data_IF_119947993052
#
_entry.id   IF_119947993052
#
_cell.length_a   1.000
_cell.length_b   1.000
_cell.length_c   1.000
_cell.angle_alpha   90.00
_cell.angle_beta   90.00
_cell.angle_gamma   90.00
#
_symmetry.space_group_name_H-M   'P 1'
#
loop_
_entity.id
_entity.type
_entity.pdbx_description
1 polymer ?
#
# COMPACT_ATOMS: atom_id res chain seq x y z
N UNK A 1 -27.60 15.33 60.95
CA UNK A 1 -28.36 14.04 60.30
C UNK A 1 -28.73 14.47 58.92
N UNK A 2 -29.65 15.37 58.73
CA UNK A 2 -29.79 16.04 57.16
C UNK A 2 -28.48 16.14 56.06
N UNK A 3 -27.72 16.82 57.09
CA UNK A 3 -26.38 17.98 56.13
C UNK A 3 -25.68 16.38 55.20
N UNK A 4 -25.48 15.21 56.21
CA UNK A 4 -24.53 14.48 55.33
C UNK A 4 -25.77 13.71 54.41
N UNK A 5 -26.75 13.56 53.68
CA UNK A 5 -27.59 13.08 53.10
C UNK A 5 -27.78 14.14 51.71
N UNK A 6 -27.76 15.42 51.95
CA UNK A 6 -27.28 16.74 50.99
C UNK A 6 -26.15 16.76 50.27
N UNK A 7 -24.75 16.14 51.24
CA UNK A 7 -23.82 15.66 50.69
C UNK A 7 -23.26 14.91 50.13
N UNK A 8 -23.71 13.64 49.92
CA UNK A 8 -24.17 12.32 49.43
C UNK A 8 -25.16 12.19 48.15
N UNK A 9 -26.16 13.25 48.33
CA UNK A 9 -26.72 13.33 47.14
C UNK A 9 -26.05 14.65 46.10
N UNK A 10 -25.33 15.32 46.30
CA UNK A 10 -24.49 16.15 45.75
C UNK A 10 -23.33 15.02 44.96
N UNK A 11 -22.94 14.08 45.63
CA UNK A 11 -21.57 13.52 45.78
C UNK A 11 -22.04 12.40 44.62
N UNK A 12 -23.47 11.98 44.63
CA UNK A 12 -23.70 11.02 43.29
C UNK A 12 -24.25 11.57 41.93
N UNK A 13 -25.19 12.84 42.08
CA UNK A 13 -25.18 13.43 40.86
C UNK A 13 -23.50 13.99 39.99
N UNK A 14 -22.46 14.03 40.99
CA UNK A 14 -21.54 14.70 40.06
C UNK A 14 -20.74 13.37 39.79
N UNK A 15 -20.87 11.98 40.35
CA UNK A 15 -20.40 11.02 39.52
C UNK A 15 -21.11 10.61 38.37
N UNK A 16 -22.35 11.05 38.42
CA UNK A 16 -23.60 10.44 37.16
C UNK A 16 -23.25 11.41 36.38
N UNK A 17 -22.95 12.80 36.81
CA UNK A 17 -22.52 13.62 35.79
C UNK A 17 -21.38 13.34 34.82
N UNK A 18 -20.49 12.82 36.32
CA UNK A 18 -18.84 12.50 35.08
C UNK A 18 -18.59 11.39 34.13
N UNK A 19 -19.73 10.63 34.85
CA UNK A 19 -20.23 9.11 34.15
C UNK A 19 -20.74 9.66 32.81
N UNK A 20 -22.07 10.43 32.93
CA UNK A 20 -23.00 10.96 31.28
C UNK A 20 -21.85 11.53 30.27
N UNK A 21 -20.78 12.38 31.61
CA UNK A 21 -19.76 12.94 29.99
C UNK A 21 -18.76 12.05 29.87
N UNK A 22 -18.44 11.13 30.56
CA UNK A 22 -17.10 10.47 29.99
C UNK A 22 -17.93 9.34 28.67
N UNK A 23 -19.17 8.95 28.96
CA UNK A 23 -20.06 8.11 27.92
C UNK A 23 -19.83 8.87 27.04
N UNK A 24 -20.58 10.36 26.92
CA UNK A 24 -20.72 11.01 25.66
C UNK A 24 -19.64 11.33 25.25
N UNK A 25 -18.54 11.46 25.36
CA UNK A 25 -17.25 11.43 24.76
C UNK A 25 -16.85 10.03 24.59
N UNK A 26 -16.97 9.10 24.70
CA UNK A 26 -16.38 7.78 24.79
C UNK A 26 -17.23 7.53 23.73
N UNK A 27 -18.63 7.60 23.03
CA UNK A 27 -19.20 7.13 22.35
C UNK A 27 -19.35 8.22 21.16
N UNK A 28 -18.55 9.65 21.36
CA UNK A 28 -18.00 10.33 20.27
C UNK A 28 -16.90 9.92 19.51
N UNK A 29 -16.06 9.01 20.35
CA UNK A 29 -14.96 8.77 19.09
C UNK A 29 -15.10 8.61 17.92
N UNK A 30 -14.95 8.99 17.00
CA UNK A 30 -15.20 8.79 15.45
C UNK A 30 -14.60 7.15 15.41
N UNK A 31 -16.04 6.36 15.16
CA UNK A 31 -16.25 5.26 14.47
C UNK A 31 -15.33 4.99 13.32
N UNK A 32 -14.51 4.81 12.77
CA UNK A 32 -13.60 4.42 11.52
C UNK A 32 -13.88 3.13 11.07
N UNK A 33 -14.84 2.83 9.95
CA UNK A 33 -15.25 1.43 9.67
C UNK A 33 -13.97 1.29 8.40
N UNK A 34 -13.39 0.31 8.50
CA UNK A 34 -12.84 0.18 6.88
C UNK A 34 -14.01 -1.49 6.10
N UNK A 35 -13.40 -1.56 5.04
CA UNK A 35 -13.92 -2.87 4.39
C UNK A 35 -13.70 -4.14 5.33
N UNK A 36 -12.62 -4.54 6.20
CA UNK A 36 -12.26 -5.38 6.43
C UNK A 36 -11.46 -6.40 5.67
N UNK A 37 -11.16 -8.07 6.33
CA UNK A 37 -10.44 -8.61 5.45
C UNK A 37 -11.34 -9.76 5.02
N UNK A 38 -11.76 -10.69 4.01
CA UNK A 38 -12.23 -11.86 4.04
C UNK A 38 -11.39 -13.52 4.36
N UNK A 39 -12.37 -14.09 5.05
CA UNK A 39 -11.67 -15.15 5.15
C UNK A 39 -10.60 -15.68 4.26
N UNK A 40 -9.86 -16.32 4.68
CA UNK A 40 -8.45 -16.55 4.11
C UNK A 40 -8.76 -18.08 3.06
N UNK A 41 -9.99 -18.98 3.81
CA UNK A 41 -10.32 -19.57 2.53
C UNK A 41 -10.96 -19.24 1.41
N UNK A 42 -11.27 -18.03 1.08
CA UNK A 42 -12.12 -17.01 0.18
C UNK A 42 -11.24 -17.52 -1.19
N UNK A 43 -11.92 -17.16 -2.49
CA UNK A 43 -11.64 -17.63 -3.72
C UNK A 43 -10.64 -16.14 -3.63
N UNK A 44 -9.10 -16.50 -4.20
CA UNK A 44 -8.35 -15.68 -4.58
C UNK A 44 -7.77 -15.74 -5.69
N UNK A 45 -7.27 -14.80 -6.76
CA UNK A 45 -6.58 -14.63 -7.80
C UNK A 45 -4.91 -14.81 -7.79
N UNK A 46 -4.73 -15.63 -7.95
CA UNK A 46 -2.98 -16.12 -7.83
C UNK A 46 -2.22 -14.93 -8.52
N UNK A 47 -1.13 -14.44 -8.28
CA UNK A 47 -0.02 -13.61 -8.69
C UNK A 47 0.31 -14.09 -10.15
N UNK A 48 0.48 -13.67 -11.16
CA UNK A 48 1.16 -13.53 -12.61
C UNK A 48 2.17 -13.23 -12.95
N UNK A 49 2.99 -13.62 -13.84
CA UNK A 49 4.12 -12.63 -14.61
C UNK A 49 3.30 -12.90 -15.70
N UNK A 50 3.96 -11.57 -16.08
CA UNK A 50 3.90 -11.12 -18.01
C UNK A 50 5.49 -11.33 -18.06
N UNK A 51 5.71 -11.51 -18.94
CA UNK A 51 6.91 -11.79 -19.34
C UNK A 51 6.84 -10.72 -21.00
N UNK A 52 8.69 -10.25 -20.96
CA UNK A 52 8.72 -9.03 -21.62
C UNK A 52 7.38 -7.90 -21.84
N UNK A 53 7.44 -7.40 -20.78
CA UNK A 53 5.89 -6.44 -20.60
C UNK A 53 6.63 -5.09 -20.70
N UNK A 54 7.43 -5.18 -20.63
CA UNK A 54 8.44 -3.82 -20.81
C UNK A 54 9.93 -3.62 -21.82
N UNK A 55 9.57 -2.92 -22.70
CA UNK A 55 11.01 -2.83 -23.51
C UNK A 55 12.15 -2.32 -23.04
N UNK A 56 13.69 -2.48 -23.24
CA UNK A 56 14.58 -1.88 -22.83
C UNK A 56 14.61 -0.21 -22.70
N UNK A 57 14.29 0.16 -23.76
CA UNK A 57 13.94 1.69 -24.00
C UNK A 57 12.93 1.83 -22.90
N UNK A 58 11.75 1.52 -22.96
CA UNK A 58 11.09 2.14 -22.05
C UNK A 58 11.58 1.85 -20.26
N UNK A 59 12.24 0.97 -20.27
CA UNK A 59 13.17 0.58 -19.30
C UNK A 59 14.26 2.31 -18.73
N UNK A 60 15.02 1.88 -19.70
CA UNK A 60 15.84 3.28 -19.89
C UNK A 60 15.53 4.64 -19.95
N UNK A 61 14.29 4.97 -20.39
CA UNK A 61 13.48 6.40 -20.20
C UNK A 61 12.83 6.07 -18.66
N UNK A 62 12.22 4.98 -17.91
CA UNK A 62 12.08 5.52 -16.43
C UNK A 62 13.03 5.46 -15.62
N UNK A 63 14.24 4.40 -15.84
CA UNK A 63 15.79 4.92 -15.17
C UNK A 63 15.58 6.56 -15.00
N UNK A 64 16.18 6.90 -16.17
CA UNK A 64 16.50 8.47 -16.44
C UNK A 64 15.41 9.19 -15.48
N UNK A 65 14.25 9.37 -16.19
CA UNK A 65 12.97 9.47 -15.41
C UNK A 65 13.26 10.08 -13.81
N UNK A 66 13.61 8.98 -13.06
CA UNK A 66 13.63 8.44 -11.72
C UNK A 66 14.76 9.07 -11.45
N UNK A 67 15.52 8.97 -11.70
CA UNK A 67 16.76 8.81 -11.50
C UNK A 67 17.34 10.32 -10.53
N UNK A 68 16.90 11.85 -10.87
CA UNK A 68 17.01 12.99 -10.06
C UNK A 68 15.61 13.32 -9.36
N UNK A 69 14.99 12.41 -9.03
CA UNK A 69 13.62 12.48 -8.50
C UNK A 69 13.62 11.33 -7.12
N UNK A 70 14.79 10.74 -7.23
CA UNK A 70 14.69 9.42 -5.54
C UNK A 70 14.52 10.15 -4.57
N UNK A 71 14.03 9.83 -3.77
CA UNK A 71 13.78 10.58 -2.09
C UNK A 71 14.12 8.76 -1.59
N UNK A 72 14.53 9.34 -0.05
CA UNK A 72 14.49 8.38 0.65
C UNK A 72 13.02 7.93 1.25
N UNK A 73 13.01 6.75 1.39
CA UNK A 73 11.37 6.43 1.88
C UNK A 73 11.64 5.45 3.37
N UNK A 74 12.51 5.73 3.48
CA UNK A 74 12.64 5.19 5.11
C UNK A 74 12.34 5.58 6.52
N UNK A 75 11.59 5.46 7.36
CA UNK A 75 11.39 6.04 8.08
C UNK A 75 12.59 6.65 9.15
N UNK A 76 13.17 7.76 9.24
CA UNK A 76 14.75 8.37 9.67
C UNK A 76 14.71 8.19 10.90
N UNK A 77 15.18 7.19 11.95
CA UNK A 77 15.46 7.12 13.25
C UNK A 77 16.54 7.92 13.45
N UNK A 78 16.80 8.58 14.79
CA UNK A 78 18.36 8.84 14.94
C UNK A 78 19.55 7.82 14.88
N UNK A 79 18.91 6.48 15.34
CA UNK A 79 19.97 5.43 15.56
C UNK A 79 20.32 4.62 13.94
N UNK A 80 20.11 5.22 12.66
CA UNK A 80 19.72 4.40 11.60
C UNK A 80 18.22 3.75 11.82
N UNK A 81 18.33 3.12 10.13
CA UNK A 81 17.08 2.21 10.01
C UNK A 81 17.13 1.16 11.03
N UNK A 82 16.22 0.60 11.41
CA UNK A 82 15.49 -0.65 12.36
C UNK A 82 14.89 -1.44 11.76
N UNK A 83 14.61 -2.78 11.59
CA UNK A 83 13.97 -3.92 11.56
C UNK A 83 12.49 -3.49 11.51
N UNK A 84 11.92 -2.56 13.08
CA UNK A 84 11.16 -2.08 12.97
C UNK A 84 10.19 -0.83 12.09
N UNK A 85 11.26 -0.86 11.12
CA UNK A 85 10.98 0.91 9.86
C UNK A 85 10.25 -0.34 9.18
N UNK A 86 9.04 -0.22 8.69
CA UNK A 86 8.10 -0.71 7.87
C UNK A 86 8.65 -1.29 6.09
N UNK A 87 10.26 0.09 6.08
CA UNK A 87 10.96 0.06 4.52
C UNK A 87 12.44 0.60 4.41
N UNK A 88 13.14 0.37 3.96
CA UNK A 88 14.38 0.90 3.62
C UNK A 88 14.79 0.92 1.80
N UNK A 89 14.48 2.12 1.02
CA UNK A 89 14.26 2.04 -0.74
C UNK A 89 14.21 3.54 -0.60
N UNK A 90 14.56 3.65 -1.86
CA UNK A 90 14.60 5.38 -2.50
C UNK A 90 13.25 5.23 -3.10
N UNK A 91 12.43 6.08 -3.40
CA UNK A 91 11.28 6.74 -4.42
C UNK A 91 11.58 7.50 -5.50
N UNK A 92 10.82 7.49 -6.23
CA UNK A 92 10.37 8.69 -7.27
C UNK A 92 9.21 8.42 -7.95
N UNK A 93 8.36 9.09 -7.91
CA UNK A 93 7.26 9.11 -8.67
C UNK A 93 7.03 9.63 -9.96
N UNK A 94 6.63 9.27 -10.63
CA UNK A 94 6.38 9.67 -12.56
C UNK A 94 5.30 10.05 -12.90
N UNK A 95 4.61 11.39 -13.28
CA UNK A 95 3.61 11.64 -13.58
C UNK A 95 2.47 10.85 -15.17
N UNK A 96 1.69 10.80 -14.71
CA UNK A 96 1.13 10.06 -16.27
C UNK A 96 1.00 11.26 -17.26
N UNK A 97 1.18 12.20 -17.59
CA UNK A 97 1.50 12.90 -18.39
C UNK A 97 2.52 13.26 -19.47
N UNK A 98 3.46 11.90 -18.87
CA UNK A 98 4.70 11.42 -19.63
C UNK A 98 3.99 9.93 -20.81
N UNK A 99 4.26 10.95 -21.83
CA UNK A 99 3.35 9.74 -23.35
C UNK A 99 4.08 8.21 -22.75
N UNK A 100 5.36 7.58 -22.25
CA UNK A 100 5.85 6.67 -22.32
C UNK A 100 5.31 5.77 -21.39
N UNK A 101 5.04 6.90 -19.77
CA UNK A 101 4.58 6.31 -18.66
C UNK A 101 3.52 5.77 -18.96
N UNK A 102 2.15 6.82 -19.05
CA UNK A 102 0.74 6.78 -19.91
C UNK A 102 0.85 5.15 -21.10
N UNK A 103 1.57 5.40 -21.47
CA UNK A 103 1.64 3.96 -22.48
C UNK A 103 1.54 2.51 -21.69
N UNK A 104 3.00 2.59 -21.14
CA UNK A 104 2.48 1.29 -19.90
C UNK A 104 1.87 1.35 -19.00
N UNK A 105 0.90 2.46 -18.33
CA UNK A 105 -0.31 1.82 -17.71
C UNK A 105 -0.87 1.79 -18.25
N UNK A 106 -1.80 2.14 -19.66
CA UNK A 106 -2.72 1.87 -20.38
C UNK A 106 -2.35 0.32 -20.60
N UNK A 107 -1.40 -0.20 -20.89
CA UNK A 107 -0.86 -1.85 -21.14
C UNK A 107 -1.24 -2.76 -20.15
N UNK A 108 -1.51 -2.10 -18.77
CA UNK A 108 -1.86 -2.91 -17.57
C UNK A 108 -3.59 -2.64 -17.13
N UNK A 109 -3.92 -1.40 -17.50
CA UNK A 109 -5.21 -1.15 -17.62
C UNK A 109 -6.25 -2.00 -19.00
N UNK A 110 -5.03 -2.09 -20.25
CA UNK A 110 -6.05 -3.17 -20.90
C UNK A 110 -5.94 -4.36 -20.74
N UNK A 111 -4.88 -4.77 -19.92
CA UNK A 111 -5.00 -6.80 -19.62
C UNK A 111 -6.42 -6.11 -18.29
N UNK A 112 -6.30 -5.87 -16.94
CA UNK A 112 -7.26 -6.19 -16.28
C UNK A 112 -8.89 -5.42 -16.34
N UNK A 113 -8.73 -4.81 -17.44
CA UNK A 113 -10.24 -3.97 -18.05
C UNK A 113 -10.38 -2.59 -17.13
N UNK A 114 -9.36 -1.48 -16.35
CA UNK A 114 -9.56 -0.99 -16.10
C UNK A 114 -9.52 0.51 -16.57
N UNK A 115 -10.15 1.30 -16.60
CA UNK A 115 -9.69 3.05 -17.20
C UNK A 115 -8.65 3.41 -16.85
N UNK A 116 -7.95 4.24 -17.33
CA UNK A 116 -6.44 4.75 -17.19
C UNK A 116 -6.34 6.02 -15.69
N UNK A 117 -7.66 6.60 -15.77
CA UNK A 117 -7.96 7.42 -15.00
C UNK A 117 -8.03 7.26 -13.59
N UNK A 118 -7.86 5.86 -13.57
CA UNK A 118 -8.30 4.88 -12.07
C UNK A 118 -6.84 4.88 -11.64
N UNK A 119 -5.69 4.82 -12.46
CA UNK A 119 -4.28 4.42 -12.10
C UNK A 119 -3.65 6.07 -11.43
N UNK A 120 -3.05 5.48 -10.46
CA UNK A 120 -2.02 6.42 -9.68
C UNK A 120 -1.11 7.15 -10.37
N UNK A 121 -0.36 7.73 -10.33
CA UNK A 121 1.07 8.15 -10.93
C UNK A 121 2.25 6.74 -10.68
N UNK A 122 2.68 6.53 -11.81
CA UNK A 122 3.82 5.57 -11.36
C UNK A 122 5.02 6.10 -10.77
N UNK A 123 4.99 5.01 -9.33
CA UNK A 123 6.26 4.37 -8.47
C UNK A 123 7.70 3.95 -9.17
N UNK A 124 8.74 4.54 -9.13
CA UNK A 124 10.01 4.00 -9.39
C UNK A 124 10.20 3.80 -7.48
N UNK A 125 10.85 2.39 -7.63
CA UNK A 125 11.71 1.70 -6.25
C UNK A 125 12.79 2.19 -6.51
N UNK A 126 14.04 2.02 -5.86
CA UNK A 126 15.09 1.44 -6.08
C UNK A 126 15.38 1.32 -4.29
N UNK A 127 16.11 -0.09 -4.55
CA UNK A 127 16.35 -0.71 -3.25
C UNK A 127 18.22 -1.18 -3.79
N UNK A 128 18.89 -0.08 -2.41
CA UNK A 128 20.02 -0.93 -2.03
C UNK A 128 20.77 -1.99 -1.80
N UNK A 129 21.57 -2.55 -1.75
CA UNK A 129 21.89 -3.76 -0.60
C UNK A 129 21.68 -3.50 0.72
N UNK A 130 20.86 -4.52 1.49
CA UNK A 130 19.96 -4.43 2.35
C UNK A 130 18.98 -3.73 2.56
N UNK A 131 18.41 -3.20 1.48
CA UNK A 131 17.34 -2.58 1.17
C UNK A 131 15.75 -3.84 1.12
N UNK A 132 15.11 -3.56 1.78
CA UNK A 132 13.53 -4.16 2.15
C UNK A 132 12.04 -3.27 1.91
N UNK A 133 11.53 -4.45 2.04
CA UNK A 133 10.09 -3.60 2.38
C UNK A 133 8.91 -4.68 3.33
N UNK A 134 9.29 -4.27 4.63
CA UNK A 134 8.57 -4.98 5.84
C UNK A 134 6.99 -5.81 5.40
N UNK A 135 6.22 -6.80 5.33
CA UNK A 135 5.27 -7.01 5.01
C UNK A 135 4.03 -6.86 5.33
N UNK A 136 3.34 -6.10 4.07
CA UNK A 136 2.32 -5.44 4.15
C UNK A 136 0.88 -5.47 2.77
N UNK A 137 0.09 -4.67 3.18
CA UNK A 137 -0.85 -4.65 1.54
C UNK A 137 -1.21 -3.48 1.22
N UNK A 138 -1.32 -3.69 -0.08
CA UNK A 138 -1.36 -2.00 -1.11
C UNK A 138 -2.68 -1.53 -1.03
N UNK A 139 -3.95 -2.30 -0.57
CA UNK A 139 -5.06 -1.91 0.54
C UNK A 139 -5.19 -1.83 1.91
N UNK A 140 -6.15 -0.61 1.98
CA UNK A 140 -5.71 -0.30 3.59
C UNK A 140 -7.61 -0.73 3.99
N UNK A 141 -6.92 -2.28 4.82
CA UNK A 141 -8.94 -2.19 4.82
C UNK A 141 -9.11 -2.24 6.41
N UNK A 142 -8.21 -1.83 7.32
CA UNK A 142 -8.66 -1.88 8.58
C UNK A 142 -9.49 -1.02 9.45
N UNK A 143 -10.62 -1.19 10.17
CA UNK A 143 -10.99 -0.25 10.99
C UNK A 143 -10.39 0.63 11.95
N UNK A 144 -9.27 1.62 11.00
CA UNK A 144 -8.72 3.60 11.67
C UNK A 144 -9.06 4.27 10.82
N UNK A 145 -8.33 5.47 11.08
CA UNK A 145 -9.32 6.47 10.38
C UNK A 145 -7.88 6.39 9.01
N UNK A 146 -6.75 5.86 8.75
CA UNK A 146 -6.09 5.70 7.98
C UNK A 146 -6.67 5.23 6.41
N UNK A 147 -7.01 3.80 6.71
CA UNK A 147 -8.02 3.23 5.83
C UNK A 147 -9.06 4.31 5.33
N UNK A 148 -9.91 4.38 6.26
CA UNK A 148 -11.18 5.54 6.16
C UNK A 148 -10.78 6.69 4.64
N UNK A 149 -9.67 7.28 5.08
CA UNK A 149 -9.25 8.20 4.46
C UNK A 149 -8.86 7.74 2.94
N UNK A 150 -8.19 6.64 3.01
CA UNK A 150 -7.73 5.92 1.70
C UNK A 150 -8.13 6.15 0.66
N UNK A 151 -9.63 5.51 1.26
CA UNK A 151 -10.46 5.35 0.16
C UNK A 151 -11.22 6.79 -0.53
N UNK A 152 -10.69 8.21 0.05
CA UNK A 152 -11.18 9.14 -0.41
C UNK A 152 -10.24 9.31 -1.84
N UNK A 153 -9.43 8.53 -2.06
CA UNK A 153 -8.22 8.62 -3.39
C UNK A 153 -9.05 8.07 -4.02
N UNK A 154 -10.10 7.43 -4.43
CA UNK A 154 -10.85 6.61 -5.53
C UNK A 154 -11.14 5.12 -5.28
N UNK A 155 -11.37 5.09 -3.61
CA UNK A 155 -11.53 3.37 -3.13
C UNK A 155 -10.11 2.91 -2.85
N UNK A 156 -10.16 1.45 -2.87
CA UNK A 156 -8.98 0.65 -2.68
C UNK A 156 -8.29 0.46 -4.21
N UNK A 157 -6.96 -0.32 -3.86
CA UNK A 157 -6.25 -0.78 -4.72
C UNK A 157 -6.51 -2.08 -5.26
N UNK A 158 -7.61 -2.20 -6.14
CA UNK A 158 -7.67 -3.85 -6.55
C UNK A 158 -6.81 -4.67 -6.96
N UNK A 159 -6.12 -3.71 -7.76
CA UNK A 159 -4.71 -4.68 -8.81
C UNK A 159 -3.51 -3.55 -8.57
N UNK A 160 -2.43 -4.69 -8.50
CA UNK A 160 -0.69 -4.03 -8.42
C UNK A 160 -0.27 -4.55 -9.23
N UNK A 161 0.46 -3.95 -10.41
CA UNK A 161 1.59 -4.51 -11.19
C UNK A 161 2.68 -4.22 -10.61
N UNK A 162 3.42 -4.86 -10.72
CA UNK A 162 5.43 -4.48 -10.18
C UNK A 162 5.95 -5.02 -11.21
N UNK A 163 6.96 -3.94 -12.20
CA UNK A 163 7.48 -4.58 -13.23
C UNK A 163 8.94 -4.15 -12.55
N UNK A 164 9.89 -5.49 -13.19
CA UNK A 164 11.46 -5.34 -12.76
C UNK A 164 12.01 -4.83 -13.43
N UNK A 165 12.84 -3.86 -13.33
CA UNK A 165 13.69 -2.89 -14.42
C UNK A 165 15.22 -3.36 -14.59
N UNK A 166 15.71 -4.17 -13.63
CA UNK A 166 16.85 -5.06 -13.91
C UNK A 166 16.70 -5.85 -13.52
N UNK A 167 18.01 -7.10 -13.31
CA UNK A 167 17.93 -8.33 -12.32
C UNK A 167 19.24 -8.66 -12.15
N UNK A 168 20.08 -7.82 -12.32
CA UNK A 168 21.80 -7.53 -11.66
C UNK A 168 21.45 -7.88 -10.14
N UNK A 169 21.27 -8.34 -9.32
CA UNK A 169 20.88 -8.38 -8.28
C UNK A 169 20.78 -9.85 -7.49
N UNK A 170 20.80 -10.30 -5.96
CA UNK A 170 21.01 -11.07 -5.44
C UNK A 170 19.71 -10.67 -4.38
N UNK A 171 18.84 -12.14 -3.62
CA UNK A 171 17.96 -11.61 -3.09
C UNK A 171 16.87 -10.84 -3.38
N UNK A 172 16.31 -9.91 -2.74
CA UNK A 172 15.28 -9.18 -3.01
C UNK A 172 14.20 -9.53 -3.78
N UNK A 173 13.36 -10.75 -3.53
CA UNK A 173 12.42 -11.35 -4.14
C UNK A 173 11.12 -10.53 -3.13
N UNK A 174 10.42 -10.69 -4.27
CA UNK A 174 8.93 -10.10 -4.13
C UNK A 174 8.17 -11.33 -3.20
N UNK A 175 7.86 -11.92 -1.94
CA UNK A 175 7.56 -12.58 -1.27
C UNK A 175 5.96 -12.33 -0.64
N UNK A 176 5.13 -13.87 -1.09
CA UNK A 176 3.70 -13.91 -0.36
C UNK A 176 3.58 -14.95 0.63
N UNK A 177 4.55 -14.47 1.77
CA UNK A 177 4.41 -15.64 2.53
C UNK A 177 3.21 -16.33 3.15
N UNK A 178 2.07 -15.90 2.87
CA UNK A 178 0.62 -16.51 3.28
C UNK A 178 0.43 -17.38 1.75
N UNK A 179 0.69 -17.06 0.74
CA UNK A 179 0.80 -17.85 -0.32
C UNK A 179 2.04 -18.63 -0.36
N UNK A 180 2.87 -18.82 0.65
CA UNK A 180 4.34 -19.48 0.50
C UNK A 180 5.20 -19.55 -1.06
N UNK A 181 5.20 -18.27 -1.97
CA UNK A 181 5.68 -17.85 -2.90
C UNK A 181 6.33 -16.76 -2.99
N UNK A 182 7.57 -17.00 -3.87
CA UNK A 182 8.49 -16.09 -3.94
C UNK A 182 8.70 -15.72 -5.18
N UNK A 183 8.95 -14.13 -5.99
CA UNK A 183 9.01 -14.23 -7.33
C UNK A 183 9.97 -13.27 -7.30
N UNK A 184 11.25 -13.50 -8.64
CA UNK A 184 12.40 -12.61 -9.13
C UNK A 184 12.05 -12.67 -10.32
N UNK A 185 10.82 -11.86 -10.86
CA UNK A 185 10.90 -12.35 -12.24
C UNK A 185 12.10 -10.92 -13.14
N UNK A 186 12.46 -11.64 -14.08
CA UNK A 186 13.83 -11.45 -15.43
C UNK A 186 13.24 -9.56 -15.71
N UNK A 187 14.53 -9.11 -15.57
CA UNK A 187 14.07 -7.62 -15.91
C UNK A 187 13.64 -7.26 -17.44
N UNK A 188 12.47 -6.32 -17.44
CA UNK A 188 11.47 -6.27 -18.28
C UNK A 188 10.23 -7.31 -18.06
N UNK A 189 10.05 -8.26 -17.31
CA UNK A 189 8.97 -8.71 -16.38
C UNK A 189 7.68 -7.88 -15.61
N UNK A 190 7.26 -8.42 -15.82
CA UNK A 190 5.84 -7.70 -14.29
C UNK A 190 5.20 -8.56 -14.19
N UNK A 191 5.01 -8.67 -12.44
CA UNK A 191 4.13 -9.79 -11.81
C UNK A 191 2.85 -8.78 -11.36
N UNK A 192 1.59 -9.23 -11.99
CA UNK A 192 0.41 -9.13 -11.66
C UNK A 192 -0.05 -9.88 -10.55
N UNK A 193 -0.78 -9.08 -9.33
CA UNK A 193 -1.50 -9.50 -8.22
C UNK A 193 -2.89 -8.88 -7.49
N UNK A 194 -3.75 -9.41 -7.06
CA UNK A 194 -4.85 -8.71 -6.79
C UNK A 194 -5.07 -8.48 -5.13
N UNK A 195 -5.38 -7.09 -4.73
CA UNK A 195 -5.30 -6.68 -2.88
C UNK A 195 -6.60 -7.28 -2.41
N UNK A 196 -7.78 -7.23 -3.19
CA UNK A 196 -9.08 -7.68 -2.80
C UNK A 196 -9.33 -8.88 -2.84
N UNK A 197 -10.74 -9.51 -2.66
CA UNK A 197 -11.58 -10.65 -2.96
C UNK A 197 -11.78 -11.05 -3.89
N UNK A 198 -12.50 -11.82 -4.71
CA UNK A 198 -12.27 -12.02 -6.08
C UNK A 198 -13.98 -11.30 -6.88
N UNK A 199 -14.60 -11.61 -6.11
CA UNK A 199 -16.28 -10.96 -5.97
C UNK A 199 -16.85 -10.65 -4.63
N UNK A 200 -15.85 -10.00 -4.10
CA UNK A 200 -16.13 -8.79 -3.11
C UNK A 200 -15.50 -7.30 -2.83
N UNK A 201 -15.08 -6.73 -1.99
CA UNK A 201 -14.51 -4.95 -1.67
C UNK A 201 -13.40 -5.59 -0.40
N UNK A 202 -13.85 -6.62 0.29
CA UNK A 202 -12.75 -7.23 1.21
C UNK A 202 -11.02 -7.18 0.74
N UNK A 203 -10.03 -6.69 1.42
CA UNK A 203 -8.98 -6.94 1.63
C UNK A 203 -8.76 -8.63 1.28
N UNK A 204 -7.52 -9.06 0.83
CA UNK A 204 -7.51 -10.74 0.99
C UNK A 204 -6.33 -10.73 1.45
N UNK A 205 -6.25 -11.67 2.71
CA UNK A 205 -5.11 -11.89 3.51
C UNK A 205 -3.97 -12.23 2.82
N UNK A 206 -3.88 -13.24 1.73
CA UNK A 206 -3.18 -13.89 0.99
C UNK A 206 -2.41 -13.12 0.10
N UNK A 207 -3.31 -11.19 -0.40
CA UNK A 207 -1.96 -10.79 -0.87
C UNK A 207 -1.42 -9.88 0.01
N UNK A 208 -1.25 -10.28 1.31
CA UNK A 208 0.45 -9.95 2.23
C UNK A 208 1.56 -10.58 1.63
N UNK A 209 1.88 -9.19 1.05
CA UNK A 209 3.48 -9.30 0.00
C UNK A 209 4.42 -8.27 1.39
N UNK A 210 6.09 -8.85 0.93
CA UNK A 210 7.15 -8.33 1.28
C UNK A 210 7.93 -7.81 -0.13
N UNK A 211 8.93 -6.86 0.28
CA UNK A 211 10.01 -7.04 -0.75
C UNK A 211 11.53 -7.40 0.36
N UNK A 212 12.05 -8.65 0.41
CA UNK A 212 13.17 -9.33 0.82
C UNK A 212 13.90 -8.27 0.28
N UNK A 213 14.96 -8.53 1.47
CA UNK A 213 16.52 -7.76 1.73
C UNK A 213 17.39 -8.26 0.22
N UNK A 214 17.71 -7.08 -0.37
CA UNK A 214 18.61 -7.42 -1.88
C UNK A 214 20.14 -7.39 -0.98
N UNK A 215 21.00 -8.61 -1.06
CA UNK A 215 21.79 -8.98 -0.64
C UNK A 215 23.03 -8.36 -1.34
N UNK A 216 22.79 -8.41 -3.07
CA UNK A 216 24.16 -7.81 -3.56
C UNK A 216 23.87 -6.95 -4.94
N UNK A 217 24.36 -6.03 -5.41
CA UNK A 217 23.76 -5.23 -6.39
C UNK A 217 22.68 -4.44 -5.90
N UNK A 218 21.99 -3.22 -7.28
CA UNK A 218 20.58 -3.00 -6.91
C UNK A 218 19.29 -3.35 -7.49
N UNK A 219 18.47 -3.02 -6.64
CA UNK A 219 16.89 -3.37 -7.57
C UNK A 219 16.50 -2.45 -7.77
N UNK A 220 15.91 -2.13 -8.79
CA UNK A 220 15.04 -1.14 -9.55
C UNK A 220 13.84 -1.79 -10.11
N UNK A 221 12.84 -1.24 -9.36
CA UNK A 221 11.03 -1.63 -10.07
C UNK A 221 10.01 -0.31 -10.21
N UNK A 222 9.02 -0.78 -10.71
CA UNK A 222 8.15 0.17 -11.11
C UNK A 222 6.66 0.22 -10.39
N UNK A 223 6.27 0.31 -9.60
CA UNK A 223 4.71 -0.28 -9.42
C UNK A 223 3.59 0.55 -9.85
N UNK A 224 2.61 0.37 -10.14
CA UNK A 224 1.53 0.73 -11.01
C UNK A 224 0.55 0.38 -10.06
N UNK A 225 -0.51 0.88 -9.29
CA UNK A 225 -2.08 0.64 -8.44
C UNK A 225 -2.90 1.32 -9.36
N UNK A 226 -3.49 0.56 -9.46
CA UNK A 226 -5.25 0.81 -9.77
C UNK A 226 -6.15 0.97 -9.00
N UNK A 227 -6.73 2.14 -8.93
CA UNK A 227 -8.27 2.61 -7.98
C UNK A 227 -9.59 1.69 -8.65
N UNK A 228 -10.48 1.48 -7.93
CA UNK A 228 -11.82 1.28 -7.99
C UNK A 228 -12.70 2.28 -8.86
N UNK A 229 -12.08 3.27 -8.18
CA UNK A 229 -12.71 4.84 -9.39
C UNK A 229 -11.62 5.66 -9.72
N UNK A 230 -11.92 6.51 -10.51
CA UNK A 230 -10.98 7.61 -10.90
C UNK A 230 -9.90 8.00 -9.81
N UNK A 231 -9.07 7.99 -9.75
CA UNK A 231 -7.68 8.35 -8.94
C UNK A 231 -8.00 10.10 -8.72
N UNK A 232 -8.34 10.19 -7.12
CA UNK A 232 -8.36 11.58 -7.00
C UNK A 232 -7.25 12.34 -6.27
N UNK A 233 -6.37 12.56 -6.89
CA UNK A 233 -4.87 13.19 -6.19
C UNK A 233 -5.37 14.75 -5.56
N UNK A 234 -5.84 14.88 -4.07
CA UNK A 234 -6.49 15.48 -3.16
C UNK A 234 -5.33 16.48 -3.03
N UNK A 235 -4.42 17.10 -3.51
CA UNK A 235 -3.64 17.99 -3.37
C UNK A 235 -4.13 19.92 -4.14
N UNK A 236 -5.34 19.93 -3.58
CA UNK A 236 -5.42 20.76 -3.89
C UNK A 236 -6.34 21.72 -2.93
#
# INVERSE_FOLDING_TARGET
>A
MLMNYTYMTIIIILIISCIAIFLYHYNRKPQYKGRGYCDITAEYVMPQIYENFVTNDEINHLINSATPKFIDSTVLHPEGPSQDDGRKSKTAWLPKTDPVIYNIIKRVCDIVKIPVENAEEMQIVKYDPSGFYNEHFDSSCEDNKESVEFEKFGGQRPVTMIIYLNDDFTGGFTSFPKLKQEFQPKKGNALLFYSLQKHGNKGHPLSLHAGMPVLTGQKYIANIWLREKPYKNIIT
#
